data_IF_815122301608
#
_entry.id   IF_815122301608
#
_cell.length_a   1.000
_cell.length_b   1.000
_cell.length_c   1.000
_cell.angle_alpha   90.00
_cell.angle_beta   90.00
_cell.angle_gamma   90.00
#
_symmetry.space_group_name_H-M   'P 1'
#
loop_
_entity.id
_entity.type
_entity.pdbx_description
1 polymer ?
#
# COMPACT_ATOMS: atom_id res chain seq x y z
N UNK A 1 34.67 5.77 -10.28
CA UNK A 1 33.87 6.21 -10.88
C UNK A 1 32.22 5.65 -9.88
N UNK A 2 32.06 6.76 -8.72
CA UNK A 2 30.60 6.10 -8.50
C UNK A 2 29.75 5.94 -9.79
N UNK A 3 29.19 4.59 -9.05
CA UNK A 3 27.63 4.21 -9.82
C UNK A 3 26.45 5.23 -10.09
N UNK A 4 25.93 5.23 -10.58
CA UNK A 4 24.71 6.24 -10.94
C UNK A 4 23.78 6.75 -9.71
N UNK A 5 23.49 5.32 -9.27
CA UNK A 5 22.92 5.47 -7.78
C UNK A 5 23.57 6.69 -6.92
N UNK A 6 24.95 6.38 -7.11
CA UNK A 6 26.04 7.01 -5.57
C UNK A 6 25.31 8.73 -6.47
N UNK A 7 25.89 8.39 -7.41
CA UNK A 7 24.96 9.87 -8.36
C UNK A 7 24.07 10.97 -7.79
N UNK A 8 23.28 9.90 -7.84
CA UNK A 8 21.90 10.44 -7.61
C UNK A 8 21.46 10.91 -6.28
N UNK A 9 22.23 9.68 -5.23
CA UNK A 9 21.75 10.23 -3.75
C UNK A 9 22.56 11.17 -3.62
N UNK A 10 23.55 11.87 -4.09
CA UNK A 10 24.49 12.56 -3.67
C UNK A 10 23.86 13.95 -4.40
N UNK A 11 23.51 14.25 -5.25
CA UNK A 11 22.43 15.15 -5.61
C UNK A 11 20.67 15.59 -4.77
N UNK A 12 20.38 13.97 -4.35
CA UNK A 12 18.67 14.28 -3.84
C UNK A 12 19.03 14.42 -3.02
N UNK A 13 20.03 14.56 -2.07
CA UNK A 13 20.63 15.26 -0.59
C UNK A 13 21.01 16.66 -0.51
N UNK A 14 20.91 17.08 -1.54
CA UNK A 14 21.34 19.08 -2.34
C UNK A 14 19.95 19.10 -1.82
N UNK A 15 18.93 18.72 -2.03
CA UNK A 15 17.39 19.45 -2.25
C UNK A 15 17.39 19.53 -0.70
N UNK A 16 15.98 20.37 -0.61
CA UNK A 16 15.33 20.62 0.92
C UNK A 16 14.44 19.36 1.44
N UNK A 17 14.14 19.66 2.88
CA UNK A 17 13.45 18.48 2.96
C UNK A 17 11.98 18.43 2.51
N UNK A 18 11.72 19.07 1.71
CA UNK A 18 10.69 19.06 1.06
C UNK A 18 10.28 18.62 -0.12
N UNK A 19 11.29 18.88 -0.84
CA UNK A 19 11.53 18.56 -2.40
C UNK A 19 12.16 17.43 -2.34
N UNK A 20 12.77 16.57 -0.82
CA UNK A 20 13.25 15.41 -0.75
C UNK A 20 12.21 14.34 -0.81
N UNK A 21 11.22 14.80 0.04
CA UNK A 21 9.93 13.81 0.64
C UNK A 21 9.23 13.91 -1.03
N UNK A 22 9.03 15.37 -1.51
CA UNK A 22 8.19 15.15 -3.16
C UNK A 22 9.29 13.79 -3.96
N UNK A 23 10.30 13.85 -4.70
CA UNK A 23 11.38 12.93 -4.92
C UNK A 23 10.85 11.86 -4.43
N UNK A 24 11.17 11.28 -3.22
CA UNK A 24 10.71 9.86 -2.83
C UNK A 24 9.05 9.57 -2.66
N UNK A 25 8.27 10.04 -3.09
CA UNK A 25 7.07 9.62 -3.22
C UNK A 25 6.82 9.83 -4.98
N UNK A 26 7.34 10.22 -5.78
CA UNK A 26 7.26 10.07 -7.25
C UNK A 26 8.30 8.41 -7.64
N UNK A 27 9.10 8.34 -6.73
CA UNK A 27 10.65 7.14 -6.61
C UNK A 27 9.14 5.98 -6.62
N UNK A 28 8.44 6.09 -5.13
CA UNK A 28 7.66 4.80 -4.45
C UNK A 28 6.62 4.76 -5.48
N UNK A 29 5.73 5.79 -6.09
CA UNK A 29 5.01 5.24 -6.98
C UNK A 29 5.43 4.87 -8.64
N UNK A 30 6.56 4.88 -8.98
CA UNK A 30 7.58 4.25 -9.87
C UNK A 30 7.58 2.77 -9.76
N UNK A 31 7.46 2.51 -8.48
CA UNK A 31 7.73 1.05 -7.82
C UNK A 31 6.18 0.52 -7.77
N UNK A 32 4.87 0.67 -8.03
CA UNK A 32 3.63 0.28 -8.42
C UNK A 32 3.84 -0.53 -9.54
N UNK A 33 4.44 -1.33 -9.60
CA UNK A 33 4.07 -2.18 -10.93
C UNK A 33 3.02 -3.32 -11.49
N UNK A 34 1.93 -2.61 -9.94
CA UNK A 34 1.16 -3.55 -9.77
C UNK A 34 -0.35 -3.64 -9.83
N UNK A 35 -0.43 -2.66 -11.25
CA UNK A 35 -1.67 -2.39 -12.08
C UNK A 35 -2.96 -3.13 -12.20
N UNK A 36 -2.31 -4.33 -12.29
CA UNK A 36 -3.23 -5.66 -12.45
C UNK A 36 -3.62 -6.17 -11.34
N UNK A 37 -2.60 -5.74 -10.08
CA UNK A 37 -3.15 -6.53 -8.49
C UNK A 37 -4.43 -4.93 -8.40
N UNK A 38 -3.92 -3.88 -8.73
CA UNK A 38 -4.78 -3.16 -8.17
C UNK A 38 -6.34 -3.24 -8.78
N UNK A 39 -6.25 -3.58 -10.17
CA UNK A 39 -7.68 -3.82 -10.81
C UNK A 39 -8.58 -5.18 -10.39
N UNK A 40 -7.10 -6.45 -9.75
CA UNK A 40 -8.32 -7.31 -9.02
C UNK A 40 -8.70 -7.07 -7.71
N UNK A 41 -7.39 -6.21 -6.97
CA UNK A 41 -8.26 -5.70 -5.65
C UNK A 41 -9.18 -4.90 -5.84
N UNK A 42 -9.51 -4.00 -6.81
CA UNK A 42 -10.70 -3.21 -6.91
C UNK A 42 -11.99 -4.20 -7.30
N UNK A 43 -12.19 -5.16 -8.14
CA UNK A 43 -12.95 -6.57 -8.49
C UNK A 43 -13.22 -7.28 -6.98
N UNK A 44 -12.30 -7.19 -6.38
CA UNK A 44 -12.34 -7.88 -4.83
C UNK A 44 -13.53 -7.36 -3.74
N UNK A 45 -12.88 -5.71 -3.60
CA UNK A 45 -13.35 -5.02 -3.04
C UNK A 45 -15.32 -4.72 -2.98
N UNK A 46 -15.21 -4.47 -4.55
CA UNK A 46 -16.75 -4.60 -4.90
C UNK A 46 -17.66 -5.72 -4.92
N UNK A 47 -17.23 -7.17 -4.92
CA UNK A 47 -17.73 -8.40 -4.47
C UNK A 47 -18.10 -8.50 -2.96
N UNK A 48 -17.01 -8.11 -2.41
CA UNK A 48 -17.38 -7.97 -0.92
C UNK A 48 -18.26 -7.25 -0.30
N UNK A 49 -18.25 -5.95 -1.09
CA UNK A 49 -19.72 -4.92 -0.74
C UNK A 49 -20.66 -5.31 -0.48
N UNK A 50 -20.61 -5.86 -2.12
CA UNK A 50 -22.25 -6.77 -2.27
C UNK A 50 -22.43 -7.53 -1.60
N UNK A 51 -21.60 -8.27 -1.13
CA UNK A 51 -22.10 -9.78 -0.24
C UNK A 51 -22.34 -9.08 0.83
N UNK A 52 -21.71 -7.97 1.44
CA UNK A 52 -22.50 -7.52 2.93
C UNK A 52 -23.53 -7.06 2.47
N UNK A 53 -23.92 -6.09 1.98
CA UNK A 53 -24.82 -5.09 1.48
C UNK A 53 -25.86 -6.48 1.52
N UNK A 54 -26.38 -7.50 0.15
CA UNK A 54 -27.33 -8.33 0.14
C UNK A 54 -27.56 -9.43 1.24
N UNK A 55 -25.88 -9.36 2.55
CA UNK A 55 -26.19 -10.33 3.47
C UNK A 55 -25.83 -11.55 3.57
N UNK A 56 -25.22 -11.94 2.47
CA UNK A 56 -25.25 -13.05 1.71
C UNK A 56 -23.77 -13.75 2.59
N UNK A 57 -22.90 -12.43 2.98
CA UNK A 57 -22.42 -13.14 4.71
C UNK A 57 -22.39 -12.55 5.44
N UNK A 58 -21.78 -13.52 6.69
CA UNK A 58 -22.15 -13.08 8.15
C UNK A 58 -21.06 -12.23 8.32
N UNK A 59 -21.36 -10.94 8.81
CA UNK A 59 -20.02 -10.14 9.11
C UNK A 59 -20.29 -10.60 10.84
N UNK A 60 -18.93 -10.07 11.09
CA UNK A 60 -18.04 -9.67 12.38
C UNK A 60 -17.54 -8.51 13.51
N UNK A 61 -18.34 -7.57 14.49
CA UNK A 61 -17.81 -6.98 14.81
C UNK A 61 -16.08 -6.93 14.66
N UNK A 62 -15.97 -5.61 14.65
CA UNK A 62 -14.38 -5.55 13.98
C UNK A 62 -13.37 -5.50 15.29
N UNK A 63 -13.80 -5.68 16.23
CA UNK A 63 -13.31 -5.38 17.93
C UNK A 63 -13.03 -7.13 18.23
N UNK A 64 -13.73 -8.12 17.74
CA UNK A 64 -13.68 -9.59 17.91
C UNK A 64 -13.06 -10.08 16.81
N UNK A 65 -13.46 -9.39 15.65
CA UNK A 65 -11.74 -9.80 14.32
C UNK A 65 -10.83 -9.71 14.99
N UNK A 66 -10.20 -8.11 15.49
CA UNK A 66 -9.13 -8.03 16.14
C UNK A 66 -8.43 -8.65 17.03
N UNK A 67 -9.45 -9.12 17.66
CA UNK A 67 -8.78 -10.18 19.31
C UNK A 67 -8.32 -11.29 18.48
N UNK A 68 -9.31 -11.97 17.58
CA UNK A 68 -9.04 -13.23 16.98
C UNK A 68 -7.63 -13.08 16.48
N UNK A 69 -7.44 -12.09 15.66
CA UNK A 69 -6.03 -11.79 14.92
C UNK A 69 -4.78 -11.94 15.76
N UNK A 70 -5.05 -11.46 16.88
CA UNK A 70 -4.20 -10.94 17.91
C UNK A 70 -3.37 -12.31 18.66
N UNK A 71 -4.50 -13.43 18.61
CA UNK A 71 -4.87 -14.38 19.76
C UNK A 71 -4.32 -15.47 18.71
N UNK A 72 -4.40 -15.23 17.37
CA UNK A 72 -3.27 -16.16 16.43
C UNK A 72 -1.83 -15.64 16.15
N UNK A 73 -1.29 -15.07 16.95
CA UNK A 73 -0.52 -14.62 16.39
C UNK A 73 0.83 -14.64 17.71
N UNK A 74 0.43 -15.45 18.69
CA UNK A 74 1.42 -16.32 19.58
C UNK A 74 2.05 -17.51 19.09
#
# INVERSE_FOLDING_TARGET
MGNQLEFLEAEALKLTSGERAAFAQVLLASLDEDAEIEEAWANEVERRIAEVESGAVQVIPIAEALAQVRAALK
#
